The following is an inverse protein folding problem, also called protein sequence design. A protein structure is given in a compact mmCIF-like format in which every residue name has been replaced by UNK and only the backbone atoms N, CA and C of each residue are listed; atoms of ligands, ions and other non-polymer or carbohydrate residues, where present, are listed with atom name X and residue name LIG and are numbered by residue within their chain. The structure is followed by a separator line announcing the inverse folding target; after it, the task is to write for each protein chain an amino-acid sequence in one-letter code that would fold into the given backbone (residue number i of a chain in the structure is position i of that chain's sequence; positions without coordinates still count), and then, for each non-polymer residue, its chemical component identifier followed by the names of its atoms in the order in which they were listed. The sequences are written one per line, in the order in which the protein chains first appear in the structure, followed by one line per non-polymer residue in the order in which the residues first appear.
data_IF_890936084106
#
_entry.id   IF_890936084106
#
_cell.length_a   1.000
_cell.length_b   1.000
_cell.length_c   1.000
_cell.angle_alpha   90.00
_cell.angle_beta   90.00
_cell.angle_gamma   90.00
#
_symmetry.space_group_name_H-M   'P 1'
#
loop_
_entity.id
_entity.type
_entity.pdbx_description
1 polymer ?
#
# COMPACT_ATOMS: atom_id res chain seq x y z
N UNK A 1 -9.35 -13.82 -4.33
CA UNK A 1 -8.89 -13.72 -5.70
C UNK A 1 -8.02 -15.33 -6.27
N UNK A 2 -6.78 -15.64 -5.53
CA UNK A 2 -5.89 -16.37 -5.90
C UNK A 2 -6.05 -17.89 -5.40
N UNK A 3 -6.87 -17.86 -4.59
CA UNK A 3 -7.73 -19.24 -3.42
C UNK A 3 -9.03 -19.55 -4.97
N UNK A 4 -9.79 -18.02 -4.99
CA UNK A 4 -11.17 -18.57 -6.24
C UNK A 4 -10.50 -19.58 -7.17
N UNK A 5 -9.37 -19.26 -8.26
CA UNK A 5 -8.69 -19.53 -8.90
C UNK A 5 -8.28 -20.94 -8.85
N UNK A 6 -7.61 -20.98 -7.97
CA UNK A 6 -6.90 -22.21 -7.78
C UNK A 6 -8.24 -23.70 -7.33
N UNK A 7 -9.17 -23.39 -6.45
CA UNK A 7 -10.33 -23.87 -6.47
C UNK A 7 -11.32 -24.36 -7.62
N UNK A 8 -10.78 -23.59 -8.74
CA UNK A 8 -11.53 -23.63 -10.00
C UNK A 8 -13.18 -22.93 -9.81
N UNK A 9 -13.57 -22.44 -8.85
CA UNK A 9 -14.52 -20.65 -9.09
C UNK A 9 -14.12 -19.93 -9.75
N UNK A 10 -12.97 -19.18 -10.12
CA UNK A 10 -13.00 -18.71 -11.26
C UNK A 10 -12.24 -19.38 -12.28
N UNK A 11 -12.11 -18.93 -13.54
CA UNK A 11 -10.84 -19.31 -14.50
C UNK A 11 -9.58 -19.43 -13.94
N UNK A 12 -8.46 -20.39 -14.26
CA UNK A 12 -7.39 -20.55 -13.57
C UNK A 12 -6.63 -19.63 -13.70
N UNK A 13 -6.06 -18.39 -13.20
CA UNK A 13 -4.83 -17.68 -14.15
C UNK A 13 -3.44 -18.65 -14.37
N UNK A 14 -2.97 -17.95 -15.28
CA UNK A 14 -1.34 -18.49 -15.89
C UNK A 14 -0.19 -17.96 -14.57
N UNK A 15 -0.24 -16.88 -13.67
CA UNK A 15 0.41 -16.53 -12.94
C UNK A 15 -0.41 -15.98 -11.72
N UNK A 16 0.36 -15.60 -10.47
CA UNK A 16 0.34 -14.87 -9.28
C UNK A 16 1.61 -13.81 -9.47
N UNK A 17 1.64 -12.53 -9.36
CA UNK A 17 2.52 -11.41 -9.04
C UNK A 17 2.37 -10.84 -7.68
N UNK A 18 3.46 -11.20 -6.85
CA UNK A 18 3.24 -9.76 -6.19
C UNK A 18 5.01 -8.64 -6.32
N UNK A 19 4.35 -7.53 -5.75
CA UNK A 19 5.14 -6.53 -5.86
C UNK A 19 6.18 -6.24 -4.79
N UNK A 20 7.24 -7.00 -4.75
CA UNK A 20 7.72 -6.94 -3.42
C UNK A 20 8.59 -5.03 -3.38
N UNK A 21 8.35 -4.48 -2.32
CA UNK A 21 8.96 -3.11 -1.94
C UNK A 21 10.54 -3.15 -1.37
N UNK A 22 10.67 -4.16 -1.06
CA UNK A 22 11.52 -4.91 -0.21
C UNK A 22 11.59 -4.13 1.89
N UNK A 23 10.31 -3.94 1.52
CA UNK A 23 9.93 -3.23 2.83
C UNK A 23 8.53 -3.75 3.51
N UNK A 24 7.98 -4.82 3.40
CA UNK A 24 6.86 -5.32 3.92
C UNK A 24 7.28 -5.92 5.52
N UNK A 25 6.22 -5.89 5.85
CA UNK A 25 6.09 -6.67 7.18
C UNK A 25 6.64 -8.30 7.56
N UNK A 26 7.18 -8.98 8.28
CA UNK A 26 7.44 -10.52 8.17
C UNK A 26 5.99 -11.29 8.23
N UNK A 27 5.37 -10.96 8.74
CA UNK A 27 3.84 -11.49 8.92
C UNK A 27 3.25 -11.92 6.77
N UNK A 28 3.67 -10.53 6.24
CA UNK A 28 3.24 -10.22 5.07
C UNK A 28 3.89 -11.17 4.18
N UNK A 29 5.50 -11.39 4.70
CA UNK A 29 6.22 -12.99 4.02
C UNK A 29 5.83 -13.91 4.42
N UNK A 30 5.76 -14.29 5.79
CA UNK A 30 5.13 -15.59 6.06
C UNK A 30 3.58 -16.13 5.82
N UNK A 31 2.59 -15.09 5.46
CA UNK A 31 1.29 -15.22 5.05
C UNK A 31 1.49 -15.52 3.72
N UNK A 32 2.18 -14.70 2.37
CA UNK A 32 2.97 -15.02 1.16
C UNK A 32 3.32 -16.77 1.10
N UNK A 33 4.51 -16.95 2.09
CA UNK A 33 4.97 -18.55 1.83
C UNK A 33 3.84 -19.57 2.10
N UNK A 34 2.73 -19.31 3.03
CA UNK A 34 1.49 -20.19 3.45
C UNK A 34 0.68 -20.27 2.18
N UNK A 35 0.43 -19.17 1.73
CA UNK A 35 -0.27 -18.95 0.54
C UNK A 35 0.20 -20.04 -0.60
N UNK A 36 1.29 -19.61 -0.97
CA UNK A 36 2.31 -20.40 -2.15
C UNK A 36 2.39 -21.89 -2.09
N UNK A 37 2.49 -22.48 -0.42
CA UNK A 37 2.82 -23.83 -0.41
C UNK A 37 1.07 -24.23 0.13
N UNK A 38 0.60 -23.59 -0.01
CA UNK A 38 -1.37 -24.18 0.49
C UNK A 38 -2.24 -24.09 -0.59
N UNK A 39 -1.94 -23.08 -1.93
CA UNK A 39 -3.28 -22.92 -1.94
C UNK A 39 -2.16 -23.20 -4.12
N UNK A 40 -1.25 -22.29 -4.26
CA UNK A 40 -0.85 -21.48 -5.60
C UNK A 40 0.20 -22.85 -6.20
N UNK A 41 0.90 -23.68 -5.01
CA UNK A 41 1.82 -25.13 -5.84
C UNK A 41 0.96 -26.30 -6.00
N UNK A 42 -0.46 -26.30 -5.06
CA UNK A 42 -1.21 -27.41 -5.66
C UNK A 42 -2.02 -26.93 -6.78
N UNK A 43 -2.69 -26.14 -7.08
CA UNK A 43 -3.15 -25.41 -8.46
C UNK A 43 -1.95 -25.61 -9.62
N UNK A 44 -0.51 -25.67 -9.53
CA UNK A 44 -0.07 -25.31 -10.55
C UNK A 44 0.38 -24.16 -10.59
N UNK A 45 -0.24 -22.97 -9.68
CA UNK A 45 0.24 -21.36 -10.45
C UNK A 45 1.43 -21.12 -9.97
N UNK A 46 2.11 -19.98 -10.76
CA UNK A 46 3.42 -19.80 -10.27
C UNK A 46 3.26 -18.60 -9.82
N UNK A 47 3.79 -18.49 -8.36
CA UNK A 47 3.75 -16.81 -7.69
C UNK A 47 5.07 -16.74 -8.48
N UNK A 48 5.00 -15.33 -8.89
CA UNK A 48 6.31 -14.33 -9.34
C UNK A 48 6.37 -12.97 -8.17
N UNK A 49 7.55 -13.28 -7.52
CA UNK A 49 8.24 -11.77 -6.95
C UNK A 49 8.85 -11.52 -7.70
N UNK A 50 8.64 -9.83 -7.55
CA UNK A 50 8.98 -8.81 -8.69
C UNK A 50 9.65 -7.39 -7.57
N UNK A 51 10.43 -7.00 -7.62
CA UNK A 51 11.53 -6.00 -6.86
C UNK A 51 11.73 -4.88 -7.53
N UNK A 52 11.68 -4.15 -7.42
CA UNK A 52 12.79 -2.40 -7.92
C UNK A 52 13.37 -1.75 -6.70
N UNK A 53 14.49 -2.42 -5.91
CA UNK A 53 15.27 -2.16 -4.85
C UNK A 53 14.15 -2.41 -3.76
N UNK A 54 15.24 -1.05 -2.57
CA UNK A 54 14.19 -1.62 -1.23
C UNK A 54 13.75 0.38 -0.87
N UNK A 55 12.63 0.14 -0.60
CA UNK A 55 11.60 1.45 -0.22
C UNK A 55 12.58 2.31 0.41
N UNK A 56 12.95 1.39 1.70
CA UNK A 56 13.76 2.26 2.79
C UNK A 56 15.18 2.49 2.35
N UNK A 57 15.66 1.56 2.24
CA UNK A 57 17.26 2.23 1.97
C UNK A 57 17.41 3.34 0.46
N UNK A 58 16.30 3.60 -0.69
CA UNK A 58 16.38 4.52 -1.18
C UNK A 58 15.63 5.49 -0.52
N UNK A 59 14.94 5.57 -0.05
CA UNK A 59 14.91 6.89 0.46
C UNK A 59 15.41 7.67 1.42
N UNK A 60 16.39 6.34 2.02
CA UNK A 60 17.93 7.40 3.40
C UNK A 60 18.71 7.94 1.95
N UNK A 61 18.91 6.78 0.95
CA UNK A 61 20.51 7.37 -0.43
C UNK A 61 20.33 8.33 -0.86
N UNK A 62 20.97 8.99 -0.73
CA UNK A 62 20.95 10.67 -1.16
C UNK A 62 21.39 10.74 -2.94
N UNK A 63 22.14 9.61 -3.59
CA UNK A 63 22.30 9.13 -4.69
C UNK A 63 21.17 8.71 -5.50
N UNK A 64 20.29 7.98 -4.65
CA UNK A 64 19.30 7.45 -5.75
C UNK A 64 17.99 8.80 -5.68
N UNK A 65 17.56 8.18 -6.78
CA UNK A 65 16.21 8.68 -7.06
C UNK A 65 14.82 8.40 -5.81
N UNK A 66 14.95 9.10 -4.98
CA UNK A 66 14.23 8.35 -4.36
C UNK A 66 11.96 8.74 -4.85
N UNK A 67 11.61 7.77 -4.87
CA UNK A 67 10.28 7.86 -5.21
C UNK A 67 9.40 8.07 -3.99
N UNK A 68 9.25 9.45 -3.72
CA UNK A 68 8.68 9.99 -2.26
C UNK A 68 7.29 9.23 -1.79
N UNK A 69 7.42 8.62 -0.58
CA UNK A 69 6.36 8.58 0.00
C UNK A 69 5.45 9.19 0.52
N UNK A 70 4.21 9.30 0.69
CA UNK A 70 3.39 10.38 1.06
C UNK A 70 3.33 10.84 2.85
N UNK A 71 4.36 11.18 2.92
CA UNK A 71 4.81 11.60 4.41
C UNK A 71 3.94 12.75 4.57
N UNK A 72 3.95 12.95 5.64
CA UNK A 72 3.42 14.09 6.35
C UNK A 72 4.45 15.59 6.88
N UNK A 73 4.09 16.24 6.50
CA UNK A 73 4.41 17.53 6.29
C UNK A 73 4.18 18.24 7.46
N UNK A 74 4.73 18.77 8.91
CA UNK A 74 4.50 20.08 9.36
C UNK A 74 5.20 21.29 8.70
N UNK A 75 4.84 22.23 8.05
CA UNK A 75 5.48 23.34 7.55
C UNK A 75 6.35 24.55 8.44
N UNK A 76 6.80 25.10 8.23
CA UNK A 76 7.25 26.37 9.42
C UNK A 76 6.69 27.50 9.72
N UNK A 77 5.71 27.52 9.31
CA UNK A 77 4.45 28.53 9.68
C UNK A 77 3.03 27.85 10.34
N UNK A 78 3.25 25.97 10.72
CA UNK A 78 3.04 25.45 11.89
C UNK A 78 1.75 24.56 10.53
N UNK A 79 1.37 24.69 9.52
CA UNK A 79 0.37 24.21 8.84
C UNK A 79 0.94 22.97 8.64
N UNK A 80 -0.32 22.06 8.44
CA UNK A 80 -0.44 20.43 8.06
C UNK A 80 0.15 20.54 6.00
N UNK A 81 0.86 19.94 5.93
CA UNK A 81 0.96 19.34 4.12
C UNK A 81 1.06 18.16 4.35
N UNK A 82 1.19 17.28 3.01
CA UNK A 82 1.74 15.50 2.49
C UNK A 82 2.42 15.68 1.12
N UNK A 83 3.80 14.84 0.98
CA UNK A 83 4.01 14.97 -0.28
C UNK A 83 3.79 13.85 -0.84
N UNK A 84 3.53 13.91 -2.28
CA UNK A 84 3.30 12.99 -3.29
C UNK A 84 3.75 11.80 -3.26
N UNK A 85 2.72 10.52 -3.22
CA UNK A 85 2.76 9.54 -3.53
C UNK A 85 3.43 9.18 -4.56
N UNK A 86 4.41 9.00 -4.74
CA UNK A 86 5.41 7.64 -6.32
C UNK A 86 6.45 6.78 -5.55
N UNK A 87 5.71 6.03 -4.34
CA UNK A 87 6.45 4.82 -4.69
C UNK A 87 5.79 4.03 -4.98
N UNK A 88 4.61 3.83 -5.15
CA UNK A 88 3.47 2.56 -5.72
C UNK A 88 3.59 2.51 -7.35
N UNK A 89 3.76 3.63 -8.14
CA UNK A 89 4.26 3.49 -9.17
C UNK A 89 5.85 3.28 -9.49
N UNK A 90 6.87 2.87 -8.81
CA UNK A 90 8.22 2.83 -8.22
C UNK A 90 8.31 1.46 -8.19
N UNK A 91 7.51 1.24 -6.83
CA UNK A 91 8.21 -0.22 -6.27
C UNK A 91 6.86 -1.32 -6.64
N UNK A 92 5.92 -0.50 -7.08
CA UNK A 92 4.73 -1.97 -7.13
C UNK A 92 4.28 -1.63 -9.10
N UNK A 93 4.24 -1.03 -9.51
CA UNK A 93 3.83 -0.96 -11.03
C UNK A 93 4.45 -1.07 -11.75
N UNK A 94 5.85 -0.28 -11.47
CA UNK A 94 6.73 -0.56 -12.94
C UNK A 94 7.50 -2.19 -12.61
N UNK A 95 7.29 -2.55 -11.78
CA UNK A 95 8.17 -3.74 -11.87
C UNK A 95 7.07 -5.08 -12.39
N UNK A 96 5.83 -4.67 -11.96
CA UNK A 96 4.66 -5.55 -12.39
C UNK A 96 4.78 -5.54 -14.16
N UNK A 97 4.55 -4.02 -14.37
CA UNK A 97 4.58 -4.23 -15.73
C UNK A 97 5.63 -4.60 -16.56
N UNK A 98 7.25 -4.50 -16.03
CA UNK A 98 8.28 -5.01 -16.31
C UNK A 98 8.20 -6.33 -16.72
N UNK A 99 7.58 -7.10 -15.50
CA UNK A 99 7.40 -8.73 -15.79
C UNK A 99 6.21 -9.09 -16.84
N UNK A 100 5.20 -8.32 -16.88
CA UNK A 100 4.26 -8.54 -17.89
C UNK A 100 4.92 -8.76 -19.31
N UNK A 101 5.69 -8.01 -19.74
CA UNK A 101 6.69 -7.57 -20.68
C UNK A 101 7.20 -8.74 -21.19
N UNK A 102 8.22 -9.06 -20.13
CA UNK A 102 8.93 -10.12 -20.28
C UNK A 102 8.00 -11.32 -20.31
N UNK A 103 6.71 -11.90 -19.97
CA UNK A 103 5.89 -12.73 -20.14
C UNK A 103 5.41 -12.85 -21.01
N UNK A 104 5.54 -11.62 -21.76
CA UNK A 104 4.47 -11.27 -22.89
C UNK A 104 5.71 -11.42 -24.31
N UNK A 105 7.09 -12.26 -24.13
CA UNK A 105 8.43 -12.01 -25.16
C UNK A 105 8.70 -10.52 -25.51
N UNK A 106 8.39 -9.55 -25.16
CA UNK A 106 8.56 -7.99 -25.42
C UNK A 106 9.22 -6.96 -24.48
N UNK A 107 10.63 -7.56 -23.72
CA UNK A 107 10.79 -6.55 -23.05
C UNK A 107 10.98 -5.11 -23.65
N UNK A 108 11.03 -4.42 -22.63
CA UNK A 108 11.90 -2.92 -23.09
C UNK A 108 12.78 -2.76 -23.34
N UNK A 109 12.98 -2.15 -25.06
CA UNK A 109 12.40 -1.47 -25.36
C UNK A 109 11.38 -2.02 -26.75
N UNK A 110 11.57 -3.20 -27.05
CA UNK A 110 10.58 -3.75 -28.02
C UNK A 110 9.23 -3.29 -28.28
N UNK A 111 8.53 -2.86 -28.96
CA UNK A 111 6.72 -2.23 -29.23
C UNK A 111 6.32 -3.48 -28.98
N UNK A 112 5.05 -3.98 -28.38
CA UNK A 112 4.38 -4.82 -28.20
C UNK A 112 2.80 -4.80 -29.43
N UNK A 113 3.07 -6.10 -30.04
CA UNK A 113 2.43 -5.53 -31.30
C UNK A 113 0.94 -5.44 -31.05
N UNK A 114 -0.08 -5.25 -32.14
CA UNK A 114 -1.18 -4.83 -31.51
C UNK A 114 -2.07 -6.13 -30.98
N UNK A 115 -2.87 -6.33 -30.23
CA UNK A 115 -3.66 -7.39 -30.15
C UNK A 115 -3.11 -8.30 -29.13
N UNK A 116 -1.70 -8.15 -28.68
CA UNK A 116 -1.71 -8.55 -27.66
C UNK A 116 -0.99 -8.07 -26.45
N UNK A 117 -2.04 -8.62 -25.46
CA UNK A 117 -1.95 -8.33 -24.06
C UNK A 117 -2.31 -9.50 -23.11
N UNK A 118 -2.16 -9.18 -21.79
CA UNK A 118 -3.06 -10.18 -20.61
C UNK A 118 -3.95 -9.53 -19.66
N UNK A 119 -4.70 -10.47 -19.76
CA UNK A 119 -5.84 -10.01 -18.84
C UNK A 119 -5.31 -9.82 -17.14
N UNK A 120 -5.24 -8.80 -16.22
CA UNK A 120 -4.67 -8.64 -14.67
C UNK A 120 -5.98 -8.44 -14.13
N UNK A 121 -6.22 -9.60 -13.28
CA UNK A 121 -7.24 -9.60 -12.62
C UNK A 121 -6.13 -9.13 -10.65
N UNK A 122 -7.33 -7.83 -10.85
CA UNK A 122 -7.17 -6.92 -9.54
C UNK A 122 -8.32 -7.04 -8.64
N UNK A 123 -8.46 -7.93 -7.29
CA UNK A 123 -9.07 -7.71 -6.28
C UNK A 123 -9.95 -6.89 -6.00
N UNK A 124 -10.71 -5.61 -6.31
CA UNK A 124 -11.30 -4.87 -6.26
C UNK A 124 -12.62 -5.41 -5.33
N UNK A 125 -12.71 -5.54 -4.59
CA UNK A 125 -14.90 -5.70 -3.94
C UNK A 125 -15.87 -4.49 -4.50
N UNK A 126 -17.41 -4.50 -4.45
CA UNK A 126 -18.13 -4.06 -4.78
C UNK A 126 -18.63 -2.65 -4.11
N UNK A 127 -17.90 -2.71 -2.83
CA UNK A 127 -17.83 -1.78 -1.98
C UNK A 127 -16.41 -0.35 -2.22
N UNK A 128 -15.74 -1.48 -2.90
CA UNK A 128 -14.58 -0.47 -3.31
C UNK A 128 -14.48 -0.17 -4.91
N UNK A 129 -15.68 -0.30 -5.44
CA UNK A 129 -15.93 0.21 -6.91
C UNK A 129 -15.40 1.22 -7.48
N UNK A 130 -15.52 1.90 -6.84
CA UNK A 130 -14.89 3.62 -7.20
C UNK A 130 -13.37 3.26 -7.86
N UNK A 131 -12.54 2.27 -7.04
CA UNK A 131 -11.19 2.12 -7.50
C UNK A 131 -10.97 1.20 -8.34
N UNK A 132 -11.88 0.46 -9.43
CA UNK A 132 -12.09 -0.31 -10.37
C UNK A 132 -11.56 0.68 -11.23
N UNK A 133 -10.56 1.03 -12.14
CA UNK A 133 -9.91 1.37 -13.26
C UNK A 133 -9.47 0.73 -14.20
N UNK A 134 -9.49 1.56 -15.47
CA UNK A 134 -8.78 0.73 -16.67
C UNK A 134 -7.55 1.22 -16.76
N UNK A 135 -6.45 -0.06 -17.34
CA UNK A 135 -5.24 0.03 -17.61
C UNK A 135 -4.72 1.09 -18.15
N UNK A 136 -4.31 1.89 -17.56
CA UNK A 136 -3.58 3.14 -18.74
C UNK A 136 -2.32 2.27 -20.11
N UNK A 137 -2.64 1.76 -19.89
CA UNK A 137 -1.67 0.63 -21.27
C UNK A 137 -2.43 -0.48 -21.81
N UNK A 138 -2.50 -0.38 -23.24
CA UNK A 138 -3.21 -1.62 -24.32
C UNK A 138 -2.81 -2.77 -23.89
N UNK A 139 -1.75 -3.21 -23.46
CA UNK A 139 -1.20 -4.53 -23.70
C UNK A 139 -1.61 -5.31 -21.91
N UNK A 140 -2.37 -4.63 -21.09
CA UNK A 140 -2.99 -5.06 -19.95
C UNK A 140 -4.28 -4.72 -20.20
N UNK A 141 -5.71 -5.70 -19.92
CA UNK A 141 -6.91 -5.34 -19.80
C UNK A 141 -6.79 -5.74 -17.91
N UNK A 142 -7.72 -4.81 -17.73
CA UNK A 142 -7.83 -5.01 -15.67
C UNK A 142 -9.26 -5.52 -15.77
N UNK A 143 -8.83 -6.84 -14.88
CA UNK A 143 -10.58 -7.23 -15.18
C UNK A 143 -10.94 -7.40 -13.24
N UNK A 144 -11.82 -6.88 -12.87
CA UNK A 144 -12.42 -7.46 -11.33
C UNK A 144 -13.20 -8.35 -11.18
N UNK A 145 -13.07 -9.72 -10.90
CA UNK A 145 -14.14 -10.77 -10.52
C UNK A 145 -14.55 -10.38 -9.36
N UNK A 146 -14.28 -10.14 -8.50
CA UNK A 146 -14.89 -9.41 -7.24
C UNK A 146 -16.14 -8.80 -7.17
N UNK A 147 -16.38 -8.16 -8.15
CA UNK A 147 -17.49 -6.76 -8.87
C UNK A 147 -18.29 -7.90 -9.24
N UNK A 148 -17.75 -8.33 -10.34
CA UNK A 148 -18.24 -9.64 -10.75
C UNK A 148 -19.36 -10.02 -10.20
N UNK A 149 -18.80 -11.04 -9.25
CA UNK A 149 -19.17 -11.99 -8.31
C UNK A 149 -20.35 -11.43 -7.37
N UNK A 150 -20.53 -9.72 -7.44
CA UNK A 150 -20.77 -9.51 -6.16
C UNK A 150 -20.76 -9.31 -5.23
N UNK A 151 -18.99 -9.80 -4.60
CA UNK A 151 -18.44 -9.80 -3.58
C UNK A 151 -18.27 -8.28 -2.94
N UNK A 152 -18.28 -8.13 -1.73
CA UNK A 152 -17.94 -6.80 -0.57
C UNK A 152 -16.90 -7.89 -0.08
N UNK A 153 -15.88 -6.43 0.96
CA UNK A 153 -15.12 -6.90 1.71
C UNK A 153 -15.43 -8.14 2.90
N UNK A 154 -16.62 -8.12 3.13
CA UNK A 154 -17.25 -8.87 4.23
C UNK A 154 -16.99 -10.30 3.60
N UNK A 155 -17.68 -10.48 2.47
CA UNK A 155 -17.71 -12.51 1.86
C UNK A 155 -16.02 -12.59 1.63
N UNK A 156 -15.10 -11.50 1.12
CA UNK A 156 -13.69 -11.86 0.87
C UNK A 156 -13.27 -12.30 2.12
N UNK A 157 -13.78 -11.81 3.40
CA UNK A 157 -12.88 -12.32 4.66
C UNK A 157 -13.72 -13.29 5.58
N UNK A 158 -14.82 -13.37 4.97
CA UNK A 158 -15.70 -14.98 5.34
C UNK A 158 -15.01 -15.77 4.44
N UNK A 159 -15.05 -15.75 3.15
CA UNK A 159 -14.30 -16.95 2.42
C UNK A 159 -12.90 -17.26 2.88
N UNK A 160 -11.93 -15.96 3.22
CA UNK A 160 -10.79 -16.53 3.31
C UNK A 160 -10.55 -17.55 4.87
N UNK A 161 -11.59 -16.96 5.81
CA UNK A 161 -12.20 -17.25 7.35
C UNK A 161 -12.37 -18.82 7.23
N UNK A 162 -13.51 -19.00 5.96
CA UNK A 162 -13.46 -20.66 5.85
C UNK A 162 -12.13 -21.68 5.17
N UNK A 163 -10.96 -20.71 4.78
CA UNK A 163 -9.77 -21.16 4.22
C UNK A 163 -8.88 -21.85 5.50
N UNK A 164 -9.06 -20.77 6.67
CA UNK A 164 -8.37 -21.04 7.72
C UNK A 164 -7.12 -19.81 7.51
N UNK A 165 -7.60 -18.59 6.72
CA UNK A 165 -6.79 -17.41 5.92
C UNK A 165 -7.33 -16.29 7.05
N UNK A 166 -8.41 -16.06 7.98
CA UNK A 166 -8.78 -14.69 8.82
C UNK A 166 -7.33 -14.44 9.01
N UNK A 167 -6.32 -14.17 9.22
CA UNK A 167 -5.08 -13.51 9.73
C UNK A 167 -4.42 -12.97 8.37
N UNK A 168 -4.98 -12.75 7.08
CA UNK A 168 -4.43 -12.20 6.43
C UNK A 168 -3.93 -10.69 6.40
N UNK A 169 -2.97 -10.60 6.27
CA UNK A 169 -2.66 -8.90 6.74
C UNK A 169 -2.89 -8.23 5.93
N UNK A 170 -3.17 -7.38 6.30
CA UNK A 170 -3.21 -5.95 5.07
C UNK A 170 -1.83 -5.51 4.15
N UNK A 171 -1.76 -5.14 2.75
CA UNK A 171 -1.05 -5.76 2.04
C UNK A 171 -0.38 -3.81 2.26
N UNK A 172 0.73 -3.71 2.77
CA UNK A 172 1.16 -2.36 3.12
C UNK A 172 2.32 -2.75 3.92
N UNK A 173 3.31 -1.72 2.49
CA UNK A 173 4.94 -1.63 3.58
C UNK A 173 5.13 -1.34 4.72
N UNK A 174 6.52 -1.75 5.38
CA UNK A 174 5.98 -1.49 6.76
C UNK A 174 6.05 0.00 7.56
N UNK A 175 6.74 1.12 6.55
CA UNK A 175 7.20 2.54 6.80
C UNK A 175 5.89 2.90 6.26
N UNK A 176 5.06 2.40 5.95
CA UNK A 176 3.82 3.47 4.68
C UNK A 176 2.82 4.27 6.23
N UNK A 177 2.83 6.06 5.48
CA UNK A 177 2.17 6.51 6.20
C UNK A 177 0.58 6.23 6.38
N UNK A 178 0.20 5.46 5.77
CA UNK A 178 -1.52 5.15 5.86
C UNK A 178 -1.64 4.18 6.68
N UNK A 179 -0.74 3.82 7.29
CA UNK A 179 -1.19 3.00 8.46
C UNK A 179 -2.06 3.36 9.64
N UNK A 180 -3.43 3.15 9.98
CA UNK A 180 -3.82 3.55 11.70
C UNK A 180 -3.05 3.14 13.00
N UNK A 181 -3.53 3.80 13.59
CA UNK A 181 -2.94 3.41 14.93
C UNK A 181 -3.27 2.03 15.35
N UNK A 182 -4.09 1.15 15.03
CA UNK A 182 -4.00 -0.18 14.96
C UNK A 182 -3.30 -1.27 14.53
N UNK A 183 -2.50 -0.50 13.37
CA UNK A 183 -1.18 -1.17 12.56
C UNK A 183 -0.02 -0.53 13.34
N UNK A 184 0.25 0.66 13.69
CA UNK A 184 1.23 1.12 14.74
C UNK A 184 1.45 0.44 15.97
N UNK A 185 0.00 0.05 16.28
CA UNK A 185 0.14 -0.67 17.67
C UNK A 185 0.81 -1.91 17.50
N UNK A 186 -0.03 -2.56 16.26
CA UNK A 186 0.19 -4.06 15.96
C UNK A 186 1.34 -4.20 16.04
N UNK A 187 2.38 -3.45 15.50
CA UNK A 187 4.06 -3.27 14.90
C UNK A 187 4.63 -3.32 15.94
N UNK A 188 4.01 -2.25 17.16
CA UNK A 188 5.08 -1.74 18.44
C UNK A 188 4.85 -2.93 19.52
N UNK A 189 3.73 -3.47 19.16
CA UNK A 189 3.11 -4.86 20.53
C UNK A 189 3.76 -6.01 20.16
N UNK A 190 3.96 -6.50 18.99
CA UNK A 190 3.99 -8.06 18.64
C UNK A 190 5.34 -8.02 17.35
N UNK A 191 6.39 -6.97 16.94
CA UNK A 191 7.13 -6.92 16.69
C UNK A 191 8.31 -5.98 16.86
N UNK A 192 8.76 -6.27 17.97
CA UNK A 192 9.72 -4.86 18.53
C UNK A 192 10.71 -4.28 17.70
N UNK A 193 11.59 -5.23 16.73
CA UNK A 193 12.71 -5.08 15.84
C UNK A 193 12.20 -4.73 14.46
N UNK A 194 10.61 -4.76 14.37
CA UNK A 194 10.33 -4.07 13.19
C UNK A 194 9.69 -2.52 13.68
N UNK A 195 9.30 -2.10 14.46
CA UNK A 195 8.96 -0.93 15.33
C UNK A 195 10.31 -0.24 15.27
N UNK A 196 11.53 -1.08 15.87
CA UNK A 196 12.86 0.19 16.25
C UNK A 196 13.03 0.77 14.42
N UNK A 197 12.90 -0.39 13.93
CA UNK A 197 13.23 -0.53 12.54
C UNK A 197 12.38 0.82 11.74
N UNK A 198 11.00 1.06 11.94
CA UNK A 198 10.41 2.06 11.50
C UNK A 198 10.38 3.51 12.55
N UNK A 199 10.75 3.49 13.59
CA UNK A 199 10.87 4.53 14.28
C UNK A 199 12.67 5.10 14.15
N UNK A 200 13.49 4.22 13.78
CA UNK A 200 14.43 5.13 13.22
C UNK A 200 14.51 5.29 11.65
N UNK A 201 13.54 5.06 10.89
CA UNK A 201 13.43 5.67 9.61
C UNK A 201 12.28 6.71 9.69
N UNK A 202 11.57 7.31 10.82
CA UNK A 202 10.67 8.21 11.14
C UNK A 202 11.61 9.30 11.55
N UNK A 203 12.17 9.21 12.00
CA UNK A 203 13.56 10.38 12.47
C UNK A 203 14.86 10.58 11.09
N UNK A 204 14.97 9.73 10.58
CA UNK A 204 16.25 9.91 9.77
C UNK A 204 15.32 10.67 8.48
N UNK A 205 14.05 10.74 7.88
CA UNK A 205 13.32 11.37 7.07
C UNK A 205 13.17 12.50 7.57
N UNK A 206 12.93 13.22 8.81
CA UNK A 206 12.57 14.05 9.88
C UNK A 206 12.82 15.31 8.30
N UNK A 207 14.20 15.74 7.96
CA UNK A 207 15.16 16.21 6.79
C UNK A 207 14.31 16.43 5.22
N UNK A 208 13.45 15.56 5.88
CA UNK A 208 12.58 15.56 4.13
C UNK A 208 13.73 14.02 3.13
N UNK A 209 13.55 14.02 1.92
CA UNK A 209 14.21 13.27 0.84
C UNK A 209 15.91 13.81 0.76
N UNK A 210 16.55 12.66 0.90
CA UNK A 210 18.21 12.58 1.31
C UNK A 210 18.84 13.25 -0.09
N UNK A 211 17.89 13.10 -1.27
CA UNK A 211 18.86 13.42 -2.61
C UNK A 211 18.24 15.01 -2.71
N UNK A 212 17.62 15.49 -2.10
CA UNK A 212 17.11 17.00 -2.69
C UNK A 212 17.50 17.48 -1.10
N UNK A 213 17.57 17.15 -0.19
CA UNK A 213 18.71 17.60 0.70
C UNK A 213 20.26 17.82 0.37
N UNK A 214 20.84 16.94 -0.29
CA UNK A 214 22.10 16.78 -0.93
C UNK A 214 22.37 17.96 -2.32
N UNK A 215 21.16 18.04 -3.15
CA UNK A 215 21.01 19.07 -3.80
C UNK A 215 20.82 20.14 -3.88
N UNK A 216 20.54 20.68 -2.14
CA UNK A 216 20.36 21.65 -1.86
C UNK A 216 19.38 22.85 -1.77
N UNK A 217 18.08 21.61 -1.59
CA UNK A 217 16.62 21.94 -2.09
C UNK A 217 16.14 21.09 -0.83
N UNK A 218 16.38 21.62 0.17
CA UNK A 218 15.95 21.28 1.62
C UNK A 218 14.39 21.26 1.90
N UNK A 219 13.93 20.36 2.61
CA UNK A 219 12.42 20.64 2.87
C UNK A 219 11.75 21.60 4.16
N UNK A 220 11.29 22.72 3.51
CA UNK A 220 10.91 23.94 4.12
C UNK A 220 9.95 23.56 5.40
N UNK A 221 10.60 22.25 5.98
CA UNK A 221 9.41 21.87 7.83
C UNK A 221 10.09 20.29 8.08
N UNK A 222 9.00 19.54 8.92
CA UNK A 222 9.47 18.51 9.03
C UNK A 222 8.71 17.38 8.57
N UNK A 223 9.14 16.21 7.97
CA UNK A 223 8.10 14.80 7.77
C UNK A 223 7.97 13.97 8.30
N UNK A 224 7.19 13.42 8.89
CA UNK A 224 6.56 12.73 9.75
C UNK A 224 5.98 11.00 8.94
N UNK A 225 6.08 10.29 9.50
CA UNK A 225 5.24 9.02 9.11
C UNK A 225 3.72 8.88 9.84
N UNK A 226 3.32 9.66 11.07
CA UNK A 226 2.23 9.81 11.29
C UNK A 226 1.50 10.92 11.48
N UNK A 227 0.24 11.12 11.07
CA UNK A 227 -0.43 12.04 10.61
C UNK A 227 -0.79 13.32 11.56
N UNK A 228 -0.22 12.42 13.09
CA UNK A 228 -0.43 13.65 14.35
C UNK A 228 0.74 14.34 13.85
N UNK A 229 2.12 13.99 13.01
CA UNK A 229 3.10 14.93 12.85
C UNK A 229 4.08 15.59 14.33
N UNK A 230 3.74 14.14 15.19
CA UNK A 230 4.82 13.75 15.99
C UNK A 230 6.15 12.63 15.65
N UNK A 231 6.86 12.47 16.33
CA UNK A 231 7.80 11.48 16.35
C UNK A 231 6.52 9.99 16.43
N UNK A 232 6.99 8.80 15.30
CA UNK A 232 6.46 8.16 15.38
C UNK A 232 6.23 7.20 16.82
N UNK A 233 7.65 7.56 17.84
CA UNK A 233 7.74 6.69 19.43
C UNK A 233 6.83 7.61 20.41
N UNK A 234 6.28 8.66 20.27
CA UNK A 234 5.84 9.59 20.74
C UNK A 234 4.01 9.82 20.20
N UNK A 235 3.75 9.42 18.82
CA UNK A 235 2.55 9.08 18.18
C UNK A 235 1.39 8.98 19.42
N UNK A 236 0.70 9.37 19.51
CA UNK A 236 -0.98 9.00 20.66
C UNK A 236 -1.83 7.60 19.62
N UNK A 237 -0.80 6.68 19.80
CA UNK A 237 -1.37 5.19 18.52
C UNK A 237 -2.35 4.70 19.79
N UNK A 238 -1.94 4.66 21.30
CA UNK A 238 -2.75 4.03 21.66
C UNK A 238 -4.52 4.00 21.80
N UNK A 239 -5.32 3.42 22.76
CA UNK A 239 -6.75 2.73 22.22
C UNK A 239 -7.21 3.84 23.32
N UNK A 240 -8.22 4.40 22.24
CA UNK A 240 -8.98 5.43 22.96
C UNK A 240 -10.12 4.50 23.82
N UNK A 241 -10.48 4.80 25.14
CA UNK A 241 -11.16 3.89 25.50
C UNK A 241 -12.91 4.65 25.21
N UNK A 242 -13.45 3.21 25.47
CA UNK A 242 -15.04 3.36 25.18
C UNK A 242 -15.94 4.83 25.66
N UNK A 243 -15.63 5.15 26.65
CA UNK A 243 -15.89 6.11 27.75
C UNK A 243 -15.23 7.48 26.85
N UNK A 244 -13.94 7.80 26.15
CA UNK A 244 -13.78 8.59 25.05
C UNK A 244 -14.14 8.57 24.02
N UNK A 245 -14.43 7.50 23.20
CA UNK A 245 -15.41 6.95 22.34
C UNK A 245 -17.04 7.96 22.05
N UNK A 246 -17.63 7.26 23.17
CA UNK A 246 -18.77 7.94 23.39
C UNK A 246 -19.27 9.04 23.70
N UNK A 247 -17.96 9.76 24.63
CA UNK A 247 -17.72 11.04 24.90
C UNK A 247 -17.70 12.34 23.51
N UNK A 248 -17.19 10.79 22.09
CA UNK A 248 -17.17 12.05 21.14
C UNK A 248 -19.05 12.48 20.54
N UNK A 249 -19.10 13.91 20.33
CA UNK A 249 -20.81 13.84 20.59
C UNK A 249 -20.96 14.61 19.08
N UNK A 250 -19.86 14.80 17.96
CA UNK A 250 -20.34 14.89 16.39
C UNK A 250 -20.05 13.83 15.92
N UNK A 251 -20.45 13.76 14.82
CA UNK A 251 -20.35 12.80 13.62
C UNK A 251 -18.55 12.80 13.35
N UNK A 252 -18.51 14.15 12.84
CA UNK A 252 -17.05 14.22 12.19
C UNK A 252 -16.04 14.07 12.74
N UNK A 253 -16.28 14.59 14.33
CA UNK A 253 -15.45 13.62 15.17
C UNK A 253 -15.09 12.11 15.43
N UNK A 254 -16.30 11.60 15.29
CA UNK A 254 -16.47 10.30 15.61
C UNK A 254 -15.84 9.66 14.24
N UNK A 255 -16.17 9.98 12.71
CA UNK A 255 -15.69 9.49 11.63
C UNK A 255 -13.58 10.27 11.57
N UNK A 256 -13.37 10.90 11.81
CA UNK A 256 -11.95 11.77 12.03
C UNK A 256 -11.00 10.39 13.10
N UNK A 257 -11.74 9.99 14.16
CA UNK A 257 -11.50 8.66 14.76
C UNK A 257 -11.20 7.95 14.82
N UNK A 258 -12.12 7.10 13.65
CA UNK A 258 -12.58 5.71 12.97
C UNK A 258 -11.24 5.58 11.80
N UNK A 259 -10.99 7.30 11.11
CA UNK A 259 -9.52 6.79 10.22
C UNK A 259 -8.93 6.94 10.51
N UNK A 260 -8.26 7.72 12.37
CA UNK A 260 -7.06 7.21 12.83
C UNK A 260 -6.97 5.62 13.18
N UNK A 261 -7.69 5.33 14.02
CA UNK A 261 -7.60 3.59 14.24
C UNK A 261 -7.47 3.30 12.82
N UNK A 262 -8.01 3.05 11.98
CA UNK A 262 -8.18 1.96 10.74
C UNK A 262 -7.39 2.31 9.66
N UNK A 263 -6.76 3.54 9.83
CA UNK A 263 -6.53 4.46 8.76
C UNK A 263 -7.36 4.79 7.77
N UNK A 264 -6.84 5.33 6.86
CA UNK A 264 -7.65 6.11 5.64
C UNK A 264 -8.34 4.78 4.63
N UNK A 265 -9.30 4.69 4.53
CA UNK A 265 -10.66 3.77 3.63
C UNK A 265 -10.05 3.09 2.47
N UNK A 266 -9.51 4.44 1.47
CA UNK A 266 -8.65 4.36 0.33
C UNK A 266 -7.18 4.44 0.19
N UNK A 267 -6.79 3.33 1.78
CA UNK A 267 -5.02 3.54 1.75
C UNK A 267 -4.60 3.04 0.55
N UNK A 268 -3.08 2.87 0.93
CA UNK A 268 -2.21 2.02 -0.20
C UNK A 268 -2.05 0.42 -1.00
N UNK A 269 -3.16 1.30 -2.45
CA UNK A 269 -3.26 0.39 -3.26
C UNK A 269 -2.72 0.80 -4.78
N UNK A 270 -2.19 -0.37 -5.44
CA UNK A 270 -1.32 -0.01 -6.70
C UNK A 270 -2.39 0.59 -8.07
N UNK A 271 -3.69 -0.05 -7.72
CA UNK A 271 -4.53 0.23 -8.90
C UNK A 271 -6.17 1.44 -8.11
N UNK A 272 -5.52 1.86 -6.98
CA UNK A 272 -6.32 2.86 -6.71
C UNK A 272 -5.74 3.95 -5.31
N UNK A 273 -5.61 4.94 -6.32
CA UNK A 273 -5.85 6.02 -5.59
C UNK A 273 -6.59 7.31 -5.92
N UNK A 274 -7.41 8.08 -5.24
CA UNK A 274 -7.91 9.42 -5.49
C UNK A 274 -6.57 10.26 -5.35
N UNK A 275 -6.06 10.77 -6.94
CA UNK A 275 -5.03 11.71 -7.01
C UNK A 275 -5.88 13.01 -6.88
N UNK A 276 -7.10 13.16 -7.38
CA UNK A 276 -7.54 14.22 -7.83
C UNK A 276 -9.11 14.53 -6.61
N UNK A 277 -9.39 14.09 -5.79
CA UNK A 277 -10.61 14.68 -4.71
C UNK A 277 -10.36 14.19 -3.44
N UNK A 278 -9.55 15.03 -2.49
CA UNK A 278 -9.31 15.87 -1.46
C UNK A 278 -8.86 17.58 -1.40
N UNK A 279 -9.41 17.92 -2.66
CA UNK A 279 -9.11 19.83 -2.79
C UNK A 279 -10.39 20.41 -1.96
N UNK A 280 -10.26 19.92 -0.71
CA UNK A 280 -11.39 20.84 0.28
C UNK A 280 -10.13 21.16 0.97
N UNK A 281 -9.60 22.60 1.41
CA UNK A 281 -9.59 23.68 2.29
C UNK A 281 -8.05 23.30 3.16
N UNK A 282 -6.81 22.99 2.19
CA UNK A 282 -5.74 23.40 2.49
C UNK A 282 -4.84 24.13 1.48
N UNK A 283 -4.76 24.98 1.01
CA UNK A 283 -4.06 25.72 -0.04
C UNK A 283 -2.58 25.38 0.06
N UNK A 284 -2.76 25.22 -1.05
CA UNK A 284 -1.16 25.28 -1.90
C UNK A 284 -0.25 26.34 -1.69
N UNK A 285 0.96 26.30 -1.26
CA UNK A 285 1.92 26.64 -1.51
C UNK A 285 2.81 26.41 -2.95
N UNK A 286 2.51 27.15 -4.35
CA UNK A 286 3.34 27.06 -5.08
C UNK A 286 4.76 26.77 -5.17
#
# INVERSE_FOLDING_TARGET
MLALSAEGVLPRVDYAILADTGWEPATVYAHLDRLEKKIAAPAGIPVLRVASGNIREDALNPNHRFASMPLHILNQNGKPGMTRRQCTGEYKIKPIKKKVREILGYPYPQRIPKGVYVDQWVGISTDEFHRAKDADIRYIRNIHPLIDMGWSRRDCVEYLTSLGLADTPKSSCLGCPFHGNAQWRDIRDNSPAEWQDVVEFDAAIRKGNARANAGGNRLLGQAFLHRSRVPLDQAPIDHITTAERAALQDENERASAEELENGVLDGCSPWACRGDVAQDDFGLAC
#
